data_IF_508326393391
#
_entry.id   IF_508326393391
#
_cell.length_a   1.000
_cell.length_b   1.000
_cell.length_c   1.000
_cell.angle_alpha   90.00
_cell.angle_beta   90.00
_cell.angle_gamma   90.00
#
_symmetry.space_group_name_H-M   'P 1'
#
loop_
_entity.id
_entity.type
_entity.pdbx_description
1 polymer ?
#
# COMPACT_ATOMS: atom_id res chain seq x y z
N UNK A 1 -1.21 -46.19 -3.52
CA UNK A 1 -2.11 -45.96 -3.82
C UNK A 1 -2.43 -44.85 -2.97
N UNK A 2 -2.33 -43.61 -3.17
CA UNK A 2 -2.47 -42.23 -2.42
C UNK A 2 -2.06 -40.90 -2.89
N UNK A 3 -2.96 -40.58 -3.53
CA UNK A 3 -2.56 -39.17 -4.08
C UNK A 3 -3.05 -38.44 -2.78
N UNK A 4 -1.74 -37.83 -2.02
CA UNK A 4 -1.91 -36.46 -0.90
C UNK A 4 -1.77 -35.45 -1.62
N UNK A 5 -2.34 -34.62 -0.94
CA UNK A 5 -1.67 -33.19 -1.37
C UNK A 5 -2.46 -32.23 -0.08
N UNK A 6 -1.63 -31.07 0.06
CA UNK A 6 -1.26 -30.25 0.99
C UNK A 6 -1.08 -29.15 0.90
N UNK A 7 -1.46 -27.99 1.51
CA UNK A 7 -1.32 -26.57 1.30
C UNK A 7 -1.26 -25.61 2.84
N UNK A 8 0.01 -25.38 2.78
CA UNK A 8 0.49 -24.49 3.42
C UNK A 8 1.42 -22.84 3.89
N UNK A 9 0.38 -22.22 4.10
CA UNK A 9 -0.52 -22.23 4.90
C UNK A 9 -1.85 -22.40 5.06
N UNK A 10 -2.55 -23.02 6.02
CA UNK A 10 -4.06 -24.10 5.41
C UNK A 10 -5.13 -22.93 5.67
N UNK A 11 -6.21 -22.59 5.13
CA UNK A 11 -7.32 -22.11 4.97
C UNK A 11 -7.16 -20.77 4.38
N UNK A 12 -6.16 -19.61 5.01
CA UNK A 12 -5.91 -18.51 4.43
C UNK A 12 -4.28 -18.01 4.68
N UNK A 13 -4.30 -17.15 3.60
CA UNK A 13 -2.57 -16.91 3.03
C UNK A 13 -2.29 -15.52 2.43
N UNK A 14 -1.41 -14.65 3.15
CA UNK A 14 -1.01 -13.84 2.57
C UNK A 14 0.01 -13.81 1.25
N UNK A 15 -0.53 -13.27 -0.14
CA UNK A 15 0.72 -13.44 -1.18
C UNK A 15 1.84 -12.80 -0.93
N UNK A 16 2.23 -12.04 0.11
CA UNK A 16 3.56 -11.55 0.05
C UNK A 16 4.19 -12.46 0.76
N UNK A 17 3.58 -13.59 1.40
CA UNK A 17 4.42 -14.21 1.89
C UNK A 17 4.37 -16.05 1.05
N UNK A 18 5.34 -17.39 1.41
CA UNK A 18 5.58 -18.14 0.73
C UNK A 18 4.17 -18.99 0.92
N UNK A 19 3.09 -19.15 -0.41
CA UNK A 19 2.27 -20.29 -0.34
C UNK A 19 2.67 -21.73 -0.92
N UNK A 20 2.97 -22.44 -0.16
CA UNK A 20 3.46 -24.22 -0.66
C UNK A 20 1.94 -25.11 -0.66
N UNK A 21 2.60 -25.73 -2.18
CA UNK A 21 1.40 -26.54 -2.62
C UNK A 21 2.29 -27.85 -1.95
N UNK A 22 2.43 -29.23 -1.80
CA UNK A 22 2.79 -30.32 -1.52
C UNK A 22 1.99 -31.02 -2.35
N UNK A 23 2.61 -31.95 -3.07
CA UNK A 23 1.86 -33.22 -3.55
C UNK A 23 2.94 -34.33 -3.59
N UNK A 24 2.29 -35.65 -3.57
CA UNK A 24 2.67 -36.42 -3.57
C UNK A 24 1.46 -37.71 -4.15
N UNK A 25 2.48 -38.76 -5.38
CA UNK A 25 1.16 -39.40 -5.99
C UNK A 25 2.25 -40.31 -6.66
N UNK A 26 1.76 -41.67 -6.46
CA UNK A 26 2.96 -42.81 -7.64
C UNK A 26 2.13 -42.64 -8.98
N UNK A 27 1.31 -41.66 -9.82
CA UNK A 27 1.14 -41.63 -10.54
C UNK A 27 1.19 -39.91 -11.41
N UNK A 28 1.37 -39.78 -12.33
CA UNK A 28 1.31 -38.02 -12.90
C UNK A 28 0.14 -37.43 -12.76
N UNK A 29 0.40 -36.22 -11.73
CA UNK A 29 -1.13 -35.43 -11.59
C UNK A 29 -1.02 -34.14 -11.96
N UNK A 30 -2.35 -34.04 -12.42
CA UNK A 30 -2.39 -32.78 -12.52
C UNK A 30 -3.57 -31.48 -11.67
N UNK A 31 -2.62 -30.13 -11.67
CA UNK A 31 -3.01 -29.48 -10.40
C UNK A 31 -4.05 -28.33 -11.34
N UNK A 32 -5.13 -27.89 -10.64
CA UNK A 32 -5.88 -26.88 -11.32
C UNK A 32 -6.38 -25.44 -10.21
N UNK A 33 -5.81 -24.45 -10.55
CA UNK A 33 -6.37 -23.28 -9.18
C UNK A 33 -6.98 -22.68 -9.84
N UNK A 34 -8.19 -22.66 -9.15
CA UNK A 34 -9.37 -21.95 -9.79
C UNK A 34 -9.78 -20.49 -8.83
N UNK A 35 -10.63 -19.63 -9.20
CA UNK A 35 -11.03 -18.57 -8.81
C UNK A 35 -12.31 -18.22 -9.21
N UNK A 36 -13.80 -18.75 -8.42
CA UNK A 36 -15.17 -19.24 -8.71
C UNK A 36 -14.82 -20.63 -10.41
N UNK A 37 -15.09 -19.52 -11.33
CA UNK A 37 -15.36 -20.83 -12.32
C UNK A 37 -14.21 -20.68 -12.86
N UNK A 38 -13.18 -19.47 -12.78
CA UNK A 38 -12.38 -19.35 -13.89
C UNK A 38 -10.97 -19.97 -13.80
N UNK A 39 -10.16 -21.10 -14.22
CA UNK A 39 -8.91 -21.50 -14.13
C UNK A 39 -7.96 -20.36 -13.98
N UNK A 40 -7.19 -20.08 -13.25
CA UNK A 40 -5.96 -19.24 -13.40
C UNK A 40 -4.51 -19.75 -13.21
N UNK A 41 -4.57 -20.81 -13.07
CA UNK A 41 -3.27 -21.78 -13.45
C UNK A 41 -3.39 -23.19 -13.72
N UNK A 42 -2.56 -24.02 -14.49
CA UNK A 42 -2.85 -25.84 -14.32
C UNK A 42 -1.09 -25.78 -14.24
N UNK A 43 -1.25 -26.94 -13.51
CA UNK A 43 0.38 -27.38 -13.51
C UNK A 43 0.52 -28.87 -13.53
N UNK A 44 0.98 -29.59 -13.86
CA UNK A 44 1.37 -31.12 -13.68
C UNK A 44 2.82 -31.53 -13.35
N UNK A 45 3.14 -32.70 -12.26
CA UNK A 45 4.15 -33.19 -12.05
C UNK A 45 4.47 -34.81 -12.16
N UNK A 46 5.26 -35.71 -11.39
CA UNK A 46 5.02 -36.62 -11.09
C UNK A 46 5.70 -36.97 -9.41
N UNK A 47 5.23 -37.74 -9.02
CA UNK A 47 6.56 -38.36 -7.70
C UNK A 47 5.87 -37.46 -6.38
N UNK A 48 6.21 -37.08 -6.02
CA UNK A 48 6.63 -36.55 -4.22
C UNK A 48 7.23 -34.92 -4.68
N UNK A 49 6.38 -33.72 -5.03
CA UNK A 49 7.06 -32.45 -5.46
C UNK A 49 6.21 -31.35 -4.57
N UNK A 50 6.77 -29.53 -4.89
CA UNK A 50 6.51 -28.34 -4.15
C UNK A 50 6.24 -27.64 -5.19
N UNK A 51 5.52 -26.84 -4.94
CA UNK A 51 4.96 -25.80 -6.08
C UNK A 51 4.87 -24.86 -5.04
N UNK A 52 5.34 -23.17 -5.36
CA UNK A 52 5.21 -22.34 -4.68
C UNK A 52 4.05 -21.54 -5.37
N UNK A 53 2.93 -20.75 -5.00
CA UNK A 53 1.51 -19.87 -5.46
C UNK A 53 1.37 -18.70 -5.12
N UNK A 54 2.45 -18.35 -4.09
CA UNK A 54 2.22 -16.90 -4.23
C UNK A 54 2.50 -15.92 -5.38
N UNK A 55 3.19 -16.01 -6.44
CA UNK A 55 3.35 -15.25 -7.52
C UNK A 55 1.91 -15.23 -8.45
N UNK A 56 1.75 -16.24 -8.63
CA UNK A 56 0.56 -16.44 -9.02
C UNK A 56 -0.61 -15.93 -8.51
N UNK A 57 -0.73 -15.55 -7.26
CA UNK A 57 -1.74 -15.58 -6.41
C UNK A 57 -1.92 -13.74 -6.60
N UNK A 58 -0.60 -13.46 -6.72
CA UNK A 58 -0.62 -11.75 -6.18
C UNK A 58 -0.80 -11.21 -7.42
N UNK A 59 -0.69 -11.97 -8.80
CA UNK A 59 -1.36 -11.22 -10.29
C UNK A 59 -2.87 -11.45 -10.16
N UNK A 60 -3.60 -11.97 -9.23
CA UNK A 60 -4.90 -11.78 -9.21
C UNK A 60 -5.94 -10.99 -8.20
N UNK A 61 -5.12 -10.51 -7.56
CA UNK A 61 -5.48 -9.25 -6.24
C UNK A 61 -5.10 -8.21 -6.63
N UNK A 62 -5.68 -7.15 -5.92
CA UNK A 62 -5.02 -5.89 -6.58
C UNK A 62 -5.79 -5.04 -5.14
N UNK A 63 -4.46 -4.05 -4.60
CA UNK A 63 -4.80 -2.91 -3.39
C UNK A 63 -6.16 -2.17 -4.25
N UNK A 64 -7.11 -1.58 -3.42
CA UNK A 64 -8.26 -0.96 -3.29
C UNK A 64 -7.90 0.31 -2.73
N UNK A 65 -7.47 1.60 -3.57
CA UNK A 65 -8.01 2.67 -2.88
C UNK A 65 -9.04 3.12 -2.19
N UNK A 66 -9.18 3.36 -1.29
CA UNK A 66 -10.16 3.40 -0.03
C UNK A 66 -10.42 4.69 0.07
N UNK A 67 -11.41 5.67 -0.18
CA UNK A 67 -11.23 6.90 0.06
C UNK A 67 -12.56 7.72 0.82
N UNK A 68 -12.21 8.50 1.86
CA UNK A 68 -13.14 9.46 2.90
C UNK A 68 -14.14 9.70 2.23
N UNK A 69 -14.78 10.22 1.05
CA UNK A 69 -15.77 10.86 0.17
C UNK A 69 -16.81 9.63 0.59
N UNK A 70 -16.92 8.21 0.43
CA UNK A 70 -17.84 7.58 0.19
C UNK A 70 -18.87 8.22 1.58
N UNK A 71 -19.81 7.59 1.17
CA UNK A 71 -20.93 7.88 2.25
C UNK A 71 -21.05 7.05 3.57
N UNK A 72 -20.01 5.70 3.61
CA UNK A 72 -20.57 4.27 3.93
C UNK A 72 -19.30 4.52 5.06
N UNK A 73 -19.76 4.58 6.66
CA UNK A 73 -18.45 3.72 7.64
C UNK A 73 -18.07 2.66 7.40
N UNK A 74 -18.64 1.46 7.06
CA UNK A 74 -17.81 0.44 6.22
C UNK A 74 -17.91 0.19 4.98
N UNK A 75 -16.42 -0.04 4.58
CA UNK A 75 -16.17 -0.13 2.99
C UNK A 75 -16.32 -1.27 2.91
N UNK A 76 -16.50 -1.71 1.56
CA UNK A 76 -16.54 -3.18 0.99
C UNK A 76 -14.89 -3.40 -0.04
N UNK A 77 -14.01 -3.45 0.46
CA UNK A 77 -12.55 -3.82 -0.49
C UNK A 77 -12.59 -5.38 -0.91
N UNK A 78 -13.20 -5.64 -2.05
CA UNK A 78 -13.63 -6.90 -2.84
C UNK A 78 -11.86 -7.40 -3.84
N UNK A 79 -11.58 -6.01 -3.97
CA UNK A 79 -10.16 -6.87 -4.83
C UNK A 79 -9.04 -7.40 -3.66
N UNK A 80 -8.88 -7.14 -2.55
CA UNK A 80 -7.51 -7.20 -1.84
C UNK A 80 -7.80 -8.82 -0.85
N UNK A 81 -9.12 -9.15 -1.24
CA UNK A 81 -9.04 -11.10 -0.63
C UNK A 81 -9.96 -12.02 -1.64
N UNK A 82 -9.89 -13.07 -2.28
CA UNK A 82 -10.60 -13.91 -3.08
C UNK A 82 -10.03 -15.53 -2.13
N UNK A 83 -11.67 -16.09 -2.94
CA UNK A 83 -11.29 -17.52 -1.93
C UNK A 83 -10.78 -18.10 -3.59
N UNK A 84 -9.85 -19.02 -3.33
CA UNK A 84 -9.39 -19.92 -4.39
C UNK A 84 -9.54 -21.25 -3.54
N UNK A 85 -10.20 -22.17 -4.75
CA UNK A 85 -10.01 -23.72 -5.21
C UNK A 85 -8.87 -24.48 -6.03
N UNK A 86 -8.22 -25.52 -5.54
CA UNK A 86 -7.00 -25.85 -5.52
C UNK A 86 -7.46 -27.97 -5.99
N UNK A 87 -7.70 -28.14 -6.98
CA UNK A 87 -8.14 -29.38 -7.47
C UNK A 87 -6.85 -30.10 -8.49
N UNK A 88 -6.73 -30.93 -7.41
CA UNK A 88 -5.51 -32.17 -7.86
C UNK A 88 -6.08 -33.29 -8.18
N UNK A 89 -6.02 -33.86 -9.27
CA UNK A 89 -6.09 -35.28 -9.89
C UNK A 89 -4.85 -36.00 -10.24
N UNK A 90 -4.95 -37.23 -10.18
CA UNK A 90 -4.25 -38.35 -10.65
C UNK A 90 -4.82 -39.33 -11.96
N UNK A 91 -3.40 -39.19 -12.63
CA UNK A 91 -4.27 -40.52 -13.98
C UNK A 91 -5.39 -41.44 -13.40
N UNK A 92 -5.06 -42.25 -12.11
CA UNK A 92 -5.86 -43.13 -11.77
C UNK A 92 -7.23 -42.75 -11.79
N UNK A 93 -7.78 -41.75 -11.47
CA UNK A 93 -9.29 -40.85 -10.86
C UNK A 93 -9.01 -40.41 -9.73
N UNK A 94 -8.09 -40.16 -8.65
CA UNK A 94 -8.42 -40.03 -7.53
C UNK A 94 -8.15 -38.58 -7.34
N UNK A 95 -9.24 -37.81 -7.00
CA UNK A 95 -8.90 -36.45 -7.28
C UNK A 95 -9.00 -35.71 -5.37
N UNK A 96 -8.21 -34.73 -5.39
CA UNK A 96 -8.12 -33.86 -4.03
C UNK A 96 -8.48 -32.50 -4.48
N UNK A 97 -9.41 -31.85 -3.78
CA UNK A 97 -9.73 -30.18 -3.89
C UNK A 97 -9.45 -29.78 -2.15
N UNK A 98 -8.33 -28.66 -2.47
CA UNK A 98 -8.31 -27.45 -1.40
C UNK A 98 -8.40 -26.21 -1.36
N UNK A 99 -9.12 -25.52 -0.78
CA UNK A 99 -9.40 -24.27 -0.46
C UNK A 99 -8.94 -23.32 0.56
N UNK A 100 -8.78 -22.17 -0.24
CA UNK A 100 -7.67 -20.66 0.57
C UNK A 100 -7.84 -19.88 0.00
N UNK A 101 -8.55 -18.89 1.38
CA UNK A 101 -8.60 -18.00 1.08
C UNK A 101 -7.53 -16.99 0.62
N UNK A 102 -7.09 -16.71 -0.27
CA UNK A 102 -5.92 -15.32 -0.56
C UNK A 102 -6.18 -14.15 -0.08
N UNK A 103 -5.21 -13.11 0.31
CA UNK A 103 -5.00 -11.75 0.73
C UNK A 103 -4.18 -11.08 0.18
N UNK A 104 -4.55 -9.93 0.30
CA UNK A 104 -2.77 -9.40 -0.31
C UNK A 104 -2.61 -8.79 1.00
N UNK A 105 -0.72 -8.46 0.33
CA UNK A 105 0.28 -7.73 1.44
C UNK A 105 1.16 -9.17 1.89
N UNK A 106 1.75 -8.72 2.89
CA UNK A 106 3.02 -9.91 3.34
C UNK A 106 3.15 -9.50 4.81
N UNK A 107 4.09 -10.04 5.37
CA UNK A 107 4.78 -10.00 6.99
C UNK A 107 6.45 -10.05 6.31
N UNK A 108 7.06 -9.51 7.18
CA UNK A 108 9.02 -9.81 7.06
C UNK A 108 9.31 -10.75 7.90
N UNK A 109 10.22 -11.43 6.74
CA UNK A 109 10.95 -12.88 7.08
C UNK A 109 11.23 -13.00 8.59
N UNK A 110 11.43 -12.20 9.42
CA UNK A 110 11.82 -11.86 10.85
C UNK A 110 10.47 -12.33 11.66
N UNK A 111 9.15 -11.85 11.24
CA UNK A 111 8.16 -12.33 12.24
C UNK A 111 7.55 -13.46 11.63
N UNK A 112 7.55 -13.85 10.13
CA UNK A 112 7.29 -15.06 9.37
C UNK A 112 8.45 -16.11 10.62
N UNK A 113 9.01 -16.37 10.24
CA UNK A 113 10.27 -17.41 11.17
C UNK A 113 9.63 -17.48 12.79
N UNK A 114 9.00 -16.01 13.05
CA UNK A 114 8.98 -16.17 14.45
C UNK A 114 7.90 -16.94 14.80
N UNK A 115 6.61 -16.29 14.28
CA UNK A 115 4.91 -17.06 13.99
C UNK A 115 5.42 -19.03 13.58
N UNK A 116 6.37 -19.04 12.84
CA UNK A 116 6.27 -20.25 12.61
C UNK A 116 6.57 -21.25 13.53
N UNK A 117 7.62 -20.64 14.29
CA UNK A 117 8.82 -21.41 15.65
C UNK A 117 7.64 -21.04 16.56
N UNK A 118 6.37 -20.35 16.78
CA UNK A 118 5.78 -20.44 17.84
C UNK A 118 4.36 -21.17 17.09
N UNK A 119 4.28 -21.97 16.60
CA UNK A 119 3.20 -22.89 15.70
C UNK A 119 1.76 -21.99 15.47
N UNK A 120 1.91 -20.59 15.18
CA UNK A 120 1.25 -19.74 14.99
C UNK A 120 1.33 -19.08 13.63
N UNK A 121 0.07 -18.21 13.47
CA UNK A 121 -0.23 -17.23 11.93
C UNK A 121 -0.59 -15.92 12.04
N UNK A 122 0.11 -15.20 10.89
CA UNK A 122 -0.63 -13.73 11.16
C UNK A 122 -1.82 -13.26 11.33
N UNK A 123 -2.32 -14.14 10.80
CA UNK A 123 -4.06 -14.20 11.11
C UNK A 123 -4.68 -14.35 12.67
N UNK A 124 -4.33 -15.41 13.69
CA UNK A 124 -4.25 -16.07 14.41
C UNK A 124 -3.30 -14.65 15.67
N UNK A 125 -2.27 -14.41 15.11
CA UNK A 125 -1.78 -13.23 15.82
C UNK A 125 -2.74 -12.20 15.95
N UNK A 126 -2.97 -11.54 14.85
CA UNK A 126 -2.97 -10.40 14.44
C UNK A 126 -4.46 -9.96 13.35
N UNK A 127 -4.49 -10.40 11.96
CA UNK A 127 -5.12 -9.82 11.26
C UNK A 127 -6.62 -10.41 11.53
N UNK A 128 -7.55 -11.33 12.28
CA UNK A 128 -8.54 -11.85 12.60
C UNK A 128 -8.64 -12.15 14.60
N UNK A 129 -7.44 -11.66 14.49
CA UNK A 129 -7.64 -11.53 16.39
C UNK A 129 -8.30 -10.32 17.27
N UNK A 130 -9.65 -10.99 17.36
CA UNK A 130 -9.77 -9.80 17.97
C UNK A 130 -9.70 -9.06 19.96
N UNK A 131 -8.84 -9.56 20.41
CA UNK A 131 -7.93 -9.26 21.25
C UNK A 131 -6.81 -7.89 20.95
N UNK A 132 -6.69 -7.58 19.76
CA UNK A 132 -5.82 -6.60 19.40
C UNK A 132 -5.84 -5.97 18.26
N UNK A 133 -5.25 -5.49 17.84
CA UNK A 133 -5.50 -4.59 17.04
C UNK A 133 -5.23 -5.36 15.97
N UNK A 134 -6.55 -5.49 15.06
CA UNK A 134 -6.49 -6.18 13.53
C UNK A 134 -6.35 -6.12 12.46
N UNK A 135 -6.19 -4.25 12.69
CA UNK A 135 -6.17 -3.47 10.94
C UNK A 135 -4.95 -3.69 10.37
N UNK A 136 -5.04 -3.79 9.31
CA UNK A 136 -3.71 -3.73 8.51
C UNK A 136 -3.45 -2.08 8.30
N UNK A 137 -2.84 -2.31 9.15
CA UNK A 137 -1.96 -0.65 9.57
C UNK A 137 -0.60 -1.32 10.45
N UNK A 138 0.67 -0.46 9.62
CA UNK A 138 1.94 -0.65 9.90
C UNK A 138 2.40 0.61 10.93
N UNK A 139 1.55 1.16 11.36
CA UNK A 139 2.04 2.00 12.16
C UNK A 139 2.30 1.19 13.86
N UNK A 140 1.73 0.54 14.25
CA UNK A 140 1.87 -0.40 15.60
C UNK A 140 0.76 -1.69 15.55
N UNK A 141 1.75 -2.67 16.45
CA UNK A 141 0.95 -3.67 16.37
C UNK A 141 0.14 -3.45 17.71
N UNK A 142 0.39 -2.40 19.06
CA UNK A 142 -0.04 -2.06 19.71
C UNK A 142 -1.57 -2.04 19.73
N UNK A 143 -2.20 -1.73 20.75
CA UNK A 143 -3.93 -1.43 21.15
C UNK A 143 -3.98 -0.01 20.92
N UNK A 144 -3.07 0.48 20.91
CA UNK A 144 -3.59 2.41 20.85
C UNK A 144 -2.96 2.48 19.30
N UNK A 145 -3.50 3.05 18.36
CA UNK A 145 -3.31 3.11 16.99
C UNK A 145 -3.46 5.03 17.25
N UNK A 146 -2.15 5.86 16.74
CA UNK A 146 -2.41 7.00 16.39
C UNK A 146 -2.18 7.82 15.18
N UNK A 147 -3.22 8.37 14.61
CA UNK A 147 -3.64 8.96 13.55
C UNK A 147 -3.32 10.35 13.37
N UNK A 148 -2.43 11.39 12.21
CA UNK A 148 -3.07 12.21 12.48
C UNK A 148 -4.19 12.65 11.34
N UNK A 149 -4.79 13.88 11.55
CA UNK A 149 -6.04 14.32 11.37
C UNK A 149 -6.13 14.63 9.65
N UNK A 150 -4.88 14.79 9.29
CA UNK A 150 -4.09 14.92 8.07
C UNK A 150 -3.58 13.58 7.11
N UNK A 151 -3.40 12.45 7.75
CA UNK A 151 -2.90 10.96 7.31
C UNK A 151 -4.14 10.50 7.20
N UNK A 152 -5.32 10.80 7.67
CA UNK A 152 -6.60 9.93 7.82
C UNK A 152 -7.37 9.08 6.31
N UNK A 153 -7.41 7.98 6.16
CA UNK A 153 -7.59 7.14 5.51
C UNK A 153 -8.76 6.18 6.03
N UNK A 154 -9.77 5.67 5.37
CA UNK A 154 -10.37 4.42 5.71
C UNK A 154 -9.55 3.07 5.90
N UNK A 155 -9.23 2.47 6.96
CA UNK A 155 -8.36 2.14 7.21
C UNK A 155 -8.86 0.20 7.07
N UNK A 156 -8.46 -0.28 6.22
CA UNK A 156 -8.80 -1.81 6.34
C UNK A 156 -8.28 -2.53 6.71
N UNK A 157 -9.07 -4.28 6.79
CA UNK A 157 -9.01 -5.06 8.10
C UNK A 157 -10.19 -6.31 7.35
N UNK A 158 -9.90 -7.39 7.96
CA UNK A 158 -10.52 -8.89 7.53
C UNK A 158 -11.70 -8.64 9.07
N UNK A 159 -13.02 -8.66 8.14
CA UNK A 159 -13.86 -8.80 9.53
C UNK A 159 -13.54 -9.74 10.49
N UNK A 160 -14.03 -9.18 11.36
CA UNK A 160 -14.23 -10.60 12.76
C UNK A 160 -14.86 -11.49 13.16
N UNK A 161 -14.71 -12.44 13.51
CA UNK A 161 -16.16 -12.93 14.27
C UNK A 161 -17.35 -12.98 15.12
N UNK A 162 -16.28 -11.77 15.36
CA UNK A 162 -17.88 -10.96 16.32
C UNK A 162 -18.29 -9.40 15.81
N UNK A 163 -19.31 -9.76 16.07
CA UNK A 163 -19.94 -8.09 15.56
C UNK A 163 -19.19 -6.70 16.05
N UNK A 164 -18.91 -6.00 14.93
CA UNK A 164 -18.09 -5.03 15.12
C UNK A 164 -18.80 -3.81 16.03
N UNK A 165 -18.68 -3.54 17.18
CA UNK A 165 -18.93 -1.99 17.79
C UNK A 165 -17.68 -1.07 18.24
N UNK A 166 -18.31 0.39 17.84
CA UNK A 166 -17.39 1.31 17.92
C UNK A 166 -18.02 1.84 18.85
N UNK A 167 -17.38 2.51 20.37
CA UNK A 167 -17.78 3.54 21.27
C UNK A 167 -17.04 5.20 21.19
N UNK A 168 -17.49 5.89 20.80
CA UNK A 168 -17.24 7.37 20.22
C UNK A 168 -17.66 8.30 21.36
N UNK A 169 -17.04 8.93 22.34
CA UNK A 169 -17.82 9.97 23.17
C UNK A 169 -19.11 9.77 23.88
N UNK A 170 -18.69 8.72 24.02
CA UNK A 170 -19.73 8.13 24.84
C UNK A 170 -21.16 7.55 23.60
N UNK A 171 -21.21 7.73 22.58
CA UNK A 171 -22.15 6.82 21.69
C UNK A 171 -21.68 5.49 20.98
N UNK A 172 -22.51 4.46 21.13
CA UNK A 172 -22.07 3.44 20.98
C UNK A 172 -22.17 3.15 19.08
N UNK A 173 -21.69 2.71 18.19
CA UNK A 173 -21.69 2.35 16.44
C UNK A 173 -21.72 0.96 16.23
N UNK A 174 -22.61 0.37 16.23
CA UNK A 174 -22.88 -1.20 15.53
C UNK A 174 -22.31 -0.96 13.95
N UNK A 175 -21.86 -2.00 13.70
CA UNK A 175 -21.38 -2.28 12.12
C UNK A 175 -21.88 -3.74 11.83
N UNK A 176 -22.75 -4.40 11.21
CA UNK A 176 -22.74 -5.60 10.51
C UNK A 176 -21.85 -5.55 9.65
N UNK A 177 -21.51 -7.13 9.14
CA UNK A 177 -20.78 -7.53 8.28
C UNK A 177 -20.36 -8.94 8.60
N UNK A 178 -19.68 -9.56 7.61
CA UNK A 178 -19.21 -11.01 7.95
C UNK A 178 -17.80 -11.47 8.05
N UNK A 179 -17.85 -12.73 8.78
CA UNK A 179 -16.26 -13.15 9.20
C UNK A 179 -15.48 -13.11 7.83
N UNK A 180 -14.70 -13.16 8.04
CA UNK A 180 -13.14 -13.14 7.38
C UNK A 180 -13.52 -12.04 5.62
N UNK A 181 -14.39 -11.28 5.71
CA UNK A 181 -15.04 -10.65 4.36
C UNK A 181 -13.84 -9.28 4.49
N UNK A 182 -12.73 -8.83 3.74
CA UNK A 182 -12.15 -7.62 3.31
C UNK A 182 -12.81 -6.16 3.62
N UNK A 183 -12.88 -5.26 4.25
CA UNK A 183 -13.48 -3.83 4.35
C UNK A 183 -12.85 -3.59 5.04
N UNK A 184 -12.68 -1.85 5.23
CA UNK A 184 -12.30 -0.66 5.53
C UNK A 184 -13.19 0.10 6.42
N UNK A 185 -12.79 0.62 7.80
CA UNK A 185 -13.37 1.40 8.61
C UNK A 185 -13.32 2.57 7.91
N UNK A 186 -14.17 3.63 7.72
CA UNK A 186 -14.11 5.00 7.00
C UNK A 186 -14.57 6.02 8.97
N UNK A 187 -13.29 6.22 9.32
CA UNK A 187 -13.21 7.20 10.67
C UNK A 187 -13.82 8.38 10.52
N UNK A 188 -13.55 9.40 8.71
CA UNK A 188 -13.35 10.11 8.53
C UNK A 188 -15.25 10.59 8.92
N UNK A 189 -15.90 9.48 7.83
CA UNK A 189 -17.17 9.46 7.37
C UNK A 189 -18.07 9.36 9.03
N UNK A 190 -17.90 8.64 9.75
CA UNK A 190 -18.24 8.61 11.26
C UNK A 190 -17.72 9.65 11.88
N UNK A 191 -16.98 10.31 11.97
CA UNK A 191 -16.80 11.50 12.90
C UNK A 191 -18.05 12.53 12.29
N UNK A 192 -18.05 12.53 10.90
CA UNK A 192 -18.95 13.10 10.30
C UNK A 192 -20.51 13.11 11.05
N UNK A 193 -20.89 12.27 10.80
CA UNK A 193 -22.42 11.50 11.55
C UNK A 193 -22.42 11.53 12.90
N UNK A 194 -21.32 10.99 13.44
CA UNK A 194 -21.37 11.91 15.20
C UNK A 194 -21.55 13.39 15.27
N UNK A 195 -20.67 14.40 14.78
CA UNK A 195 -20.76 15.61 14.78
C UNK A 195 -22.31 16.25 13.91
N UNK A 196 -22.80 15.75 13.02
CA UNK A 196 -24.08 16.25 12.39
C UNK A 196 -25.19 15.77 13.37
N UNK A 197 -25.04 14.62 13.93
CA UNK A 197 -26.17 14.04 14.89
C UNK A 197 -26.37 13.85 15.99
N UNK A 198 -25.07 14.31 16.93
CA UNK A 198 -24.76 14.43 18.10
C UNK A 198 -24.15 15.51 18.44
N UNK A 199 -23.72 16.86 17.41
CA UNK A 199 -22.35 17.57 17.73
C UNK A 199 -21.20 17.38 18.98
N UNK A 200 -20.98 16.04 18.51
CA UNK A 200 -19.48 15.81 19.18
C UNK A 200 -18.74 15.36 18.08
N UNK A 201 -17.60 16.03 17.63
CA UNK A 201 -16.51 15.72 17.45
C UNK A 201 -15.54 15.03 18.42
N UNK A 202 -15.85 13.67 17.98
CA UNK A 202 -14.78 12.78 18.20
C UNK A 202 -13.62 12.63 17.52
N UNK A 203 -12.56 12.34 18.88
CA UNK A 203 -11.70 11.58 18.39
C UNK A 203 -10.61 11.04 18.75
N UNK A 204 -11.64 10.22 19.98
CA UNK A 204 -10.88 8.87 20.24
C UNK A 204 -11.79 7.47 19.74
N UNK A 205 -11.92 6.58 19.78
CA UNK A 205 -12.71 5.26 19.05
C UNK A 205 -12.09 4.52 19.25
N UNK A 206 -12.87 3.85 20.20
CA UNK A 206 -12.65 2.30 21.27
C UNK A 206 -13.48 1.24 20.15
N UNK A 207 -12.58 0.67 19.61
CA UNK A 207 -13.26 -0.45 18.66
C UNK A 207 -13.03 -2.02 19.76
N UNK A 208 -14.62 -2.57 19.46
CA UNK A 208 -14.74 -3.93 20.23
C UNK A 208 -15.18 -5.36 18.89
N UNK A 209 -14.98 -6.26 19.05
CA UNK A 209 -15.32 -7.36 18.29
C UNK A 209 -16.31 -8.31 19.45
N UNK A 210 -17.43 -8.08 19.30
CA UNK A 210 -18.65 -8.54 20.21
C UNK A 210 -18.45 -7.66 21.53
N UNK A 211 -17.73 -8.50 22.80
CA UNK A 211 -17.68 -7.90 24.38
C UNK A 211 -16.01 -7.65 24.60
N UNK A 212 -15.34 -7.97 23.59
CA UNK A 212 -13.58 -7.61 23.94
C UNK A 212 -13.46 -6.43 22.95
N UNK A 213 -12.60 -6.01 23.74
CA UNK A 213 -11.86 -4.61 23.52
C UNK A 213 -10.91 -4.68 22.62
N UNK A 214 -10.84 -4.46 21.29
CA UNK A 214 -9.89 -5.05 20.04
C UNK A 214 -8.40 -3.89 20.42
N UNK A 215 -8.99 -2.55 20.14
CA UNK A 215 -7.96 -1.23 20.35
C UNK A 215 -8.71 -0.28 20.24
N UNK A 216 -7.51 0.98 20.52
CA UNK A 216 -8.24 2.63 20.56
C UNK A 216 -7.42 2.95 19.26
N UNK A 217 -8.75 3.86 18.68
CA UNK A 217 -8.00 4.96 17.46
C UNK A 217 -8.08 6.25 18.41
N UNK A 218 -6.80 7.20 17.88
CA UNK A 218 -7.05 8.46 18.64
C UNK A 218 -6.30 9.12 17.38
N UNK A 219 -6.96 9.91 16.99
CA UNK A 219 -7.01 11.09 16.16
C UNK A 219 -6.22 12.26 16.54
N UNK A 220 -5.25 12.68 16.21
CA UNK A 220 -4.16 13.63 16.73
C UNK A 220 -4.54 15.29 15.92
N UNK A 221 -4.37 16.41 16.14
CA UNK A 221 -3.96 17.07 15.18
C UNK A 221 -2.84 16.82 14.08
N UNK A 222 -2.89 17.89 12.83
CA UNK A 222 -1.60 17.56 12.29
C UNK A 222 -0.74 18.51 12.33
N UNK A 223 0.20 17.91 11.98
CA UNK A 223 1.62 19.54 11.96
C UNK A 223 1.00 20.81 11.29
N UNK A 224 1.27 21.69 11.85
CA UNK A 224 1.13 23.40 11.41
C UNK A 224 2.94 23.67 10.79
N UNK A 225 2.63 23.56 9.02
CA UNK A 225 3.86 23.63 9.10
C UNK A 225 3.33 24.42 7.28
N UNK A 226 4.17 25.55 6.68
CA UNK A 226 4.19 26.17 5.55
C UNK A 226 4.39 24.86 4.40
N UNK A 227 6.17 24.05 5.39
CA UNK A 227 6.02 23.32 3.68
C UNK A 227 5.88 21.62 4.12
N UNK A 228 4.30 21.27 3.78
CA UNK A 228 3.83 20.09 4.28
C UNK A 228 3.90 19.20 3.11
N UNK A 229 4.10 18.05 3.37
CA UNK A 229 3.87 17.44 2.13
C UNK A 229 3.32 16.46 2.71
N UNK A 230 2.31 15.41 1.94
CA UNK A 230 1.06 13.87 1.84
C UNK A 230 1.88 13.18 1.29
N UNK A 231 2.66 12.00 2.13
CA UNK A 231 2.77 10.75 0.87
C UNK A 231 1.82 10.03 1.40
N UNK A 232 1.09 9.43 0.37
CA UNK A 232 0.34 8.08 0.32
C UNK A 232 1.21 6.88 -0.50
N UNK A 233 1.20 5.85 0.27
CA UNK A 233 1.92 4.85 0.17
C UNK A 233 1.30 2.94 0.22
N UNK A 234 1.86 2.29 -0.64
CA UNK A 234 1.53 0.91 -0.07
C UNK A 234 1.96 0.58 1.12
N UNK A 235 1.13 -0.27 1.96
CA UNK A 235 1.96 -0.23 2.95
C UNK A 235 2.17 -2.27 2.68
N UNK A 236 3.24 -2.72 3.95
CA UNK A 236 3.41 -4.12 3.85
C UNK A 236 2.02 -5.17 4.15
N UNK A 237 0.58 -4.85 4.41
CA UNK A 237 -0.38 -5.44 4.58
C UNK A 237 -1.26 -5.20 3.31
N UNK A 238 -0.59 -4.90 2.25
CA UNK A 238 -1.34 -4.41 0.92
C UNK A 238 -2.42 -3.42 0.93
N UNK A 239 -2.66 -2.51 2.05
CA UNK A 239 -3.31 -1.17 2.12
C UNK A 239 -2.69 -0.18 2.18
N UNK A 240 -3.09 0.88 1.22
CA UNK A 240 -2.78 2.29 1.27
C UNK A 240 -3.03 3.09 2.60
N UNK A 241 -1.79 3.63 3.39
CA UNK A 241 -2.09 4.49 4.11
C UNK A 241 -1.36 5.76 3.48
N UNK A 242 -1.44 7.16 4.94
CA UNK A 242 -0.70 8.33 4.62
C UNK A 242 0.51 8.60 5.73
N UNK A 243 1.39 9.74 5.30
CA UNK A 243 2.03 10.06 5.88
C UNK A 243 2.39 11.18 5.87
N UNK A 244 2.97 12.36 6.56
CA UNK A 244 3.00 13.61 6.75
C UNK A 244 4.27 13.81 6.74
N UNK A 245 5.03 14.47 5.95
CA UNK A 245 6.73 14.67 5.88
C UNK A 245 6.12 16.56 5.90
N UNK A 246 7.59 16.85 6.15
CA UNK A 246 7.96 18.74 6.74
C UNK A 246 8.98 18.72 5.78
N UNK A 247 9.05 20.18 5.22
CA UNK A 247 10.66 19.81 4.59
C UNK A 247 10.76 21.28 3.55
N UNK A 248 12.27 21.70 3.88
CA UNK A 248 12.08 22.99 2.71
C UNK A 248 12.34 22.45 1.37
N UNK A 249 11.03 22.32 0.48
CA UNK A 249 10.17 22.17 -0.31
C UNK A 249 11.20 22.78 -1.83
N UNK A 250 12.58 22.03 -1.46
CA UNK A 250 13.78 22.51 -2.99
C UNK A 250 13.55 21.55 -4.03
N UNK A 251 12.80 21.57 -4.97
CA UNK A 251 13.16 20.82 -6.40
C UNK A 251 14.45 20.86 -6.78
N UNK A 252 15.17 19.77 -7.06
CA UNK A 252 16.60 19.95 -7.47
C UNK A 252 16.62 18.91 -8.79
N UNK A 253 16.89 19.72 -9.74
CA UNK A 253 16.36 18.20 -11.14
C UNK A 253 18.30 17.75 -11.16
N UNK A 254 18.30 16.94 -11.06
CA UNK A 254 19.58 16.02 -11.72
C UNK A 254 19.92 15.07 -12.75
N UNK A 255 20.22 15.92 -13.41
CA UNK A 255 20.92 15.25 -14.83
C UNK A 255 21.70 14.15 -14.66
N UNK A 256 21.78 13.20 -15.56
CA UNK A 256 22.53 12.10 -16.28
C UNK A 256 23.82 12.25 -17.01
N UNK A 257 24.54 12.18 -16.76
CA UNK A 257 26.13 12.32 -16.93
C UNK A 257 26.50 13.01 -18.03
N UNK A 258 27.33 13.46 -18.25
CA UNK A 258 27.83 14.51 -19.31
C UNK A 258 28.37 13.67 -20.56
N UNK A 259 27.68 13.16 -21.54
CA UNK A 259 28.39 12.60 -22.69
C UNK A 259 28.79 13.84 -23.62
N UNK A 260 29.52 14.38 -24.28
CA UNK A 260 29.89 15.27 -24.92
C UNK A 260 30.32 14.49 -26.51
N UNK A 261 29.85 14.99 -27.90
CA UNK A 261 31.07 14.61 -28.78
C UNK A 261 30.96 15.42 -29.82
N UNK A 262 31.98 15.12 -30.70
CA UNK A 262 32.29 16.16 -31.87
C UNK A 262 31.45 15.85 -33.27
N UNK A 263 31.25 17.12 -33.57
CA UNK A 263 30.49 17.25 -35.09
C UNK A 263 31.31 18.13 -35.98
N UNK A 264 31.82 17.30 -36.67
CA UNK A 264 32.54 18.65 -38.13
C UNK A 264 32.08 19.77 -38.42
N UNK A 265 32.32 20.70 -38.35
CA UNK A 265 32.07 22.09 -38.75
C UNK A 265 32.60 22.60 -39.75
N UNK A 266 32.04 22.29 -41.26
CA UNK A 266 32.89 22.76 -42.50
C UNK A 266 33.37 24.38 -43.03
N UNK A 267 32.31 25.51 -41.85
CA UNK A 267 32.73 26.66 -41.56
C UNK A 267 34.31 26.87 -41.53
N UNK A 268 34.56 26.22 -40.51
CA UNK A 268 35.84 26.85 -39.93
C UNK A 268 37.01 25.01 -40.12
N UNK A 269 36.39 24.28 -40.82
CA UNK A 269 37.18 23.00 -41.07
C UNK A 269 37.88 22.26 -40.24
N UNK A 270 37.05 22.06 -38.91
CA UNK A 270 37.32 21.30 -37.51
C UNK A 270 35.98 20.71 -37.14
N UNK A 271 36.91 20.39 -36.04
CA UNK A 271 35.15 19.52 -35.24
C UNK A 271 35.28 20.22 -33.77
N UNK A 272 34.02 20.76 -33.67
CA UNK A 272 33.18 21.59 -32.82
C UNK A 272 32.60 20.32 -31.38
N UNK A 273 32.53 20.74 -30.68
CA UNK A 273 31.67 19.82 -29.41
C UNK A 273 30.57 20.22 -28.99
N UNK A 274 30.01 19.30 -29.46
CA UNK A 274 27.92 19.35 -29.13
C UNK A 274 28.21 18.12 -28.22
N UNK A 275 26.63 18.42 -28.08
CA UNK A 275 25.84 17.42 -26.75
C UNK A 275 24.49 17.36 -27.12
N UNK A 276 24.16 15.92 -26.97
CA UNK A 276 22.07 15.40 -27.08
C UNK A 276 21.61 16.65 -25.63
N UNK A 277 20.32 16.92 -25.63
CA UNK A 277 19.42 17.14 -24.54
C UNK A 277 19.61 16.12 -23.89
N UNK A 278 19.67 16.42 -22.46
CA UNK A 278 20.07 15.66 -20.92
C UNK A 278 19.23 15.04 -20.39
N UNK A 279 18.62 13.83 -19.86
CA UNK A 279 17.48 13.54 -19.27
C UNK A 279 17.67 14.21 -17.91
N UNK A 280 17.03 14.69 -17.00
CA UNK A 280 17.01 15.24 -15.84
C UNK A 280 15.58 15.07 -15.34
N UNK A 281 15.86 14.59 -13.95
CA UNK A 281 14.84 13.59 -12.64
C UNK A 281 14.93 14.54 -11.33
N UNK A 282 13.91 15.13 -11.63
CA UNK A 282 13.62 16.25 -10.25
C UNK A 282 13.81 15.51 -8.92
N UNK A 283 13.98 15.67 -7.74
CA UNK A 283 14.05 15.12 -6.31
C UNK A 283 13.31 16.51 -5.82
N UNK A 284 12.76 16.48 -4.35
CA UNK A 284 12.50 16.71 -3.36
C UNK A 284 13.57 16.35 -2.12
N UNK A 285 13.76 17.04 -1.94
CA UNK A 285 13.99 16.65 -0.28
C UNK A 285 13.10 17.25 1.17
N UNK A 286 12.89 16.50 1.77
CA UNK A 286 12.35 16.33 2.98
C UNK A 286 12.36 16.06 4.31
N UNK A 287 11.83 15.86 5.36
CA UNK A 287 12.32 15.37 6.84
C UNK A 287 10.78 14.73 7.16
N UNK A 288 11.06 13.44 7.98
CA UNK A 288 10.24 12.83 7.96
C UNK A 288 8.86 13.80 9.10
N UNK A 289 9.94 14.59 9.68
CA UNK A 289 9.32 15.69 11.01
C UNK A 289 9.83 14.18 12.66
N UNK A 290 9.24 14.94 13.58
CA UNK A 290 9.85 13.93 15.21
C UNK A 290 8.87 13.06 15.27
N UNK A 291 9.36 11.66 14.90
CA UNK A 291 8.92 10.66 15.12
C UNK A 291 9.51 9.72 16.44
N UNK A 292 8.47 8.85 16.84
CA UNK A 292 8.73 7.71 17.75
C UNK A 292 9.06 6.67 17.70
N UNK A 293 9.30 5.64 18.17
CA UNK A 293 9.80 4.29 17.74
C UNK A 293 8.74 3.43 16.99
N UNK A 294 7.44 3.91 17.57
CA UNK A 294 6.92 2.74 16.33
C UNK A 294 6.20 3.82 15.54
N UNK A 295 6.21 5.05 14.83
CA UNK A 295 6.35 5.77 13.90
C UNK A 295 7.24 5.72 12.78
N UNK A 296 8.18 4.95 13.67
CA UNK A 296 9.69 4.86 12.58
C UNK A 296 9.21 3.76 11.45
N UNK A 297 8.48 2.69 12.55
CA UNK A 297 8.57 1.01 11.71
C UNK A 297 7.40 1.57 10.66
N UNK A 298 6.31 2.54 10.65
CA UNK A 298 5.70 2.87 9.52
C UNK A 298 6.48 3.58 8.54
N UNK A 299 7.50 4.30 8.78
CA UNK A 299 7.87 5.13 8.00
C UNK A 299 8.93 4.17 7.05
N UNK A 300 9.50 3.21 8.01
CA UNK A 300 10.44 2.53 7.04
C UNK A 300 9.55 1.51 6.04
N UNK A 301 8.41 0.89 6.48
CA UNK A 301 7.81 0.34 5.57
C UNK A 301 6.96 1.41 4.68
N UNK A 302 6.88 2.99 4.56
CA UNK A 302 6.50 3.77 3.14
C UNK A 302 8.22 3.55 2.91
N UNK A 303 8.90 3.55 3.25
CA UNK A 303 10.62 3.66 2.43
C UNK A 303 11.14 2.68 1.80
N UNK A 304 10.59 0.94 2.07
CA UNK A 304 10.05 -0.20 1.44
C UNK A 304 9.19 -0.17 0.45
N UNK A 305 8.07 0.97 0.56
CA UNK A 305 7.33 0.57 -0.56
C UNK A 305 7.43 0.72 -1.77
N UNK A 306 6.88 -0.24 -3.21
CA UNK A 306 6.83 0.19 -4.39
C UNK A 306 6.11 1.08 -5.04
N UNK A 307 4.80 1.93 -4.35
CA UNK A 307 3.91 2.72 -4.72
C UNK A 307 3.32 3.85 -3.72
N UNK A 308 4.52 4.79 -3.87
CA UNK A 308 4.34 6.24 -3.36
C UNK A 308 4.12 7.39 -3.70
N UNK A 309 3.04 8.05 -3.23
CA UNK A 309 2.92 9.27 -4.12
C UNK A 309 2.55 10.23 -3.23
N UNK A 310 3.31 11.52 -4.11
CA UNK A 310 3.33 12.70 -3.15
C UNK A 310 1.88 13.43 -3.69
N UNK A 311 1.14 13.62 -2.70
CA UNK A 311 -0.34 14.41 -2.97
C UNK A 311 -0.44 15.63 -3.43
N UNK A 312 -0.95 16.35 -4.12
CA UNK A 312 -1.63 17.46 -4.28
C UNK A 312 -0.54 18.78 -5.20
N UNK A 313 0.46 17.99 -4.69
CA UNK A 313 1.80 18.70 -5.42
C UNK A 313 1.44 19.41 -6.92
N UNK A 314 1.49 20.70 -6.86
CA UNK A 314 1.64 21.37 -8.23
C UNK A 314 0.08 20.83 -8.99
N UNK A 315 -1.33 20.52 -7.99
CA UNK A 315 -2.75 20.43 -7.78
C UNK A 315 -2.48 18.58 -8.15
N UNK A 316 -1.46 18.27 -8.36
CA UNK A 316 -1.71 16.54 -9.18
C UNK A 316 -0.58 15.56 -7.77
N UNK A 317 -1.15 14.59 -8.05
CA UNK A 317 -0.64 13.37 -7.32
C UNK A 317 0.39 13.04 -8.03
N UNK A 318 1.75 12.78 -7.72
CA UNK A 318 3.06 12.70 -8.17
C UNK A 318 3.79 11.09 -7.84
N UNK A 319 3.97 10.36 -8.80
CA UNK A 319 4.66 9.30 -8.36
C UNK A 319 5.87 9.25 -8.03
N UNK A 320 6.80 8.77 -6.49
CA UNK A 320 8.00 9.02 -6.10
C UNK A 320 8.59 7.74 -5.79
N UNK A 321 10.00 7.73 -5.69
CA UNK A 321 10.53 6.94 -4.90
C UNK A 321 11.32 7.69 -3.89
N UNK A 322 11.33 7.33 -2.95
CA UNK A 322 11.59 7.60 -1.40
C UNK A 322 13.04 6.85 -0.93
N UNK A 323 14.11 7.84 -0.54
CA UNK A 323 15.32 7.34 0.24
C UNK A 323 15.68 7.99 1.30
N UNK A 324 16.17 7.30 2.43
CA UNK A 324 16.14 7.81 3.58
C UNK A 324 18.69 8.53 3.47
N UNK A 325 18.45 9.23 3.76
CA UNK A 325 20.10 10.11 3.82
C UNK A 325 20.84 9.14 4.54
N UNK A 326 20.56 9.09 5.88
CA UNK A 326 21.24 8.37 6.90
C UNK A 326 20.20 7.86 8.10
N UNK A 327 20.05 6.38 7.86
CA UNK A 327 19.35 5.77 8.39
C UNK A 327 19.63 5.05 9.60
N UNK A 328 20.02 5.29 10.50
CA UNK A 328 20.46 5.15 11.76
C UNK A 328 19.71 5.49 13.20
N UNK A 329 18.94 4.43 13.81
CA UNK A 329 17.92 4.82 15.13
C UNK A 329 18.50 3.63 15.82
N UNK A 330 18.29 4.11 17.51
CA UNK A 330 18.27 3.32 18.67
C UNK A 330 17.58 2.16 18.96
N UNK A 331 17.62 1.22 19.10
CA UNK A 331 16.68 0.27 19.52
C UNK A 331 15.48 0.99 20.31
N UNK A 332 16.33 1.37 21.40
CA UNK A 332 15.79 1.98 22.63
C UNK A 332 15.59 3.63 22.11
N UNK A 333 15.18 4.36 21.21
CA UNK A 333 15.15 5.66 21.46
C UNK A 333 14.15 6.00 22.54
N UNK A 334 14.40 7.24 22.99
CA UNK A 334 13.62 7.78 24.30
C UNK A 334 13.17 9.28 23.90
N UNK A 335 13.53 9.67 23.17
CA UNK A 335 13.43 11.41 22.19
C UNK A 335 13.19 10.49 21.15
N UNK A 336 11.80 11.61 20.20
CA UNK A 336 11.17 11.50 18.88
C UNK A 336 12.82 12.11 18.23
N UNK A 337 12.92 11.17 16.86
CA UNK A 337 14.10 11.70 15.90
C UNK A 337 13.47 12.16 14.27
N UNK A 338 13.50 13.04 14.09
CA UNK A 338 13.83 13.61 12.26
C UNK A 338 14.46 12.86 11.34
N UNK A 339 14.10 12.36 10.13
CA UNK A 339 14.77 11.48 8.92
C UNK A 339 14.38 12.48 8.33
N UNK A 340 16.05 12.93 7.38
CA UNK A 340 15.99 13.64 6.18
C UNK A 340 15.95 12.70 5.11
N UNK A 341 15.01 12.70 3.86
CA UNK A 341 15.20 11.72 3.08
C UNK A 341 14.93 12.63 1.47
N UNK A 342 15.20 12.30 0.48
CA UNK A 342 14.80 12.50 -0.79
C UNK A 342 14.02 11.48 -1.24
N UNK A 343 12.82 12.41 -1.75
CA UNK A 343 12.10 11.89 -2.87
C UNK A 343 12.14 11.81 -4.20
N UNK A 344 12.58 11.11 -4.95
CA UNK A 344 12.90 11.14 -7.01
C UNK A 344 11.33 10.88 -7.37
N UNK A 345 11.09 11.62 -8.12
CA UNK A 345 10.14 11.64 -9.06
C UNK A 345 9.99 10.93 -10.03
N UNK A 346 9.30 9.93 -10.49
CA UNK A 346 9.72 8.52 -10.96
C UNK A 346 9.63 9.58 -12.67
N UNK A 347 9.32 10.30 -13.10
CA UNK A 347 9.45 10.74 -14.75
C UNK A 347 10.60 11.07 -14.58
N UNK A 348 11.53 11.12 -16.03
CA UNK A 348 12.24 11.99 -16.01
C UNK A 348 12.36 12.33 -17.47
N UNK A 349 12.77 13.62 -17.56
CA UNK A 349 12.71 14.86 -18.73
C UNK A 349 13.65 15.11 -19.87
N UNK A 350 13.62 15.03 -20.96
CA UNK A 350 14.87 15.51 -21.66
C UNK A 350 14.41 16.89 -22.73
N UNK A 351 12.98 17.21 -22.37
CA UNK A 351 12.40 18.45 -22.65
C UNK A 351 11.13 19.19 -21.86
N UNK A 352 12.18 20.10 -21.59
CA UNK A 352 11.04 21.14 -20.51
C UNK A 352 10.04 21.72 -21.23
N UNK A 353 8.71 21.79 -20.88
CA UNK A 353 8.02 22.40 -21.03
C UNK A 353 7.17 23.52 -19.85
N UNK A 354 6.76 24.69 -20.22
CA UNK A 354 6.50 25.29 -18.56
C UNK A 354 5.23 25.03 -18.32
N UNK A 355 5.65 24.67 -16.70
CA UNK A 355 4.21 24.63 -16.22
C UNK A 355 2.97 25.16 -16.41
N UNK A 356 1.78 24.17 -16.73
CA UNK A 356 0.28 24.89 -17.09
C UNK A 356 -0.23 25.17 -16.16
N UNK A 357 -0.83 26.47 -15.86
CA UNK A 357 -1.33 27.14 -14.79
C UNK A 357 -2.81 26.24 -15.00
N UNK A 358 -3.54 26.46 -14.34
CA UNK A 358 -5.04 26.11 -14.44
C UNK A 358 -5.37 27.49 -15.34
N UNK A 359 -5.31 28.89 -14.73
CA UNK A 359 -5.36 29.53 -15.60
C UNK A 359 -5.40 30.40 -17.30
N UNK A 360 -4.03 29.23 -17.88
CA UNK A 360 -3.88 29.15 -18.81
C UNK A 360 -5.24 27.90 -19.70
N UNK A 361 -5.45 27.37 -18.68
CA UNK A 361 -6.01 25.97 -19.40
C UNK A 361 -7.70 26.76 -19.89
N UNK A 362 -7.68 27.30 -20.61
CA UNK A 362 -9.26 27.36 -20.95
C UNK A 362 -9.36 29.38 -21.00
N UNK A 363 -8.54 30.49 -21.18
CA UNK A 363 -8.22 31.67 -21.97
C UNK A 363 -8.09 32.03 -23.34
N UNK A 364 -9.25 32.00 -24.26
CA UNK A 364 -9.36 31.99 -25.94
C UNK A 364 -9.06 33.11 -26.05
N UNK A 365 -8.12 33.79 -25.28
CA UNK A 365 -7.51 35.75 -26.10
C UNK A 365 -6.26 35.76 -25.78
N UNK A 366 -5.62 34.60 -26.43
CA UNK A 366 -4.00 35.25 -27.07
C UNK A 366 -4.17 34.67 -28.19
N UNK A 367 -5.19 34.91 -29.41
CA UNK A 367 -5.35 34.84 -30.62
C UNK A 367 -5.78 36.41 -30.93
N UNK A 368 -5.09 37.12 -30.75
CA UNK A 368 -5.12 38.52 -31.34
C UNK A 368 -5.26 38.47 -32.97
N UNK A 369 -6.24 39.04 -33.37
CA UNK A 369 -6.00 39.44 -34.64
C UNK A 369 -5.23 39.61 -35.46
N UNK A 370 -3.91 39.55 -35.21
CA UNK A 370 -2.91 40.14 -35.72
C UNK A 370 -2.03 39.26 -36.26
N UNK A 371 -2.83 37.73 -36.46
CA UNK A 371 -1.96 37.00 -37.10
C UNK A 371 -2.26 37.06 -38.58
N UNK A 372 -1.37 36.91 -39.32
CA UNK A 372 -1.29 37.60 -41.05
C UNK A 372 -1.63 36.08 -41.64
N UNK A 373 -1.86 36.52 -42.77
CA UNK A 373 -2.56 34.32 -43.01
C UNK A 373 -1.79 33.67 -43.59
N UNK A 374 -0.13 34.29 -43.23
CA UNK A 374 1.02 33.46 -43.93
C UNK A 374 1.55 32.19 -42.95
N UNK A 375 0.91 31.94 -42.23
CA UNK A 375 0.49 30.75 -41.67
C UNK A 375 -0.42 29.70 -42.20
N UNK A 376 -1.23 29.84 -42.96
CA UNK A 376 -2.15 28.87 -43.79
C UNK A 376 -1.59 27.95 -44.98
#
# INVERSE_FOLDING_TARGET
MSLTANIYPSTIALVGNPIKLTINSSSVVSYTIRQADRTIFSGSGEGEFSVFLQDILSGILSPKHLLNESTDILLLDSTSATDIAISVQNTQGETKTLSLKAVIGGISKRLLRRLLDENSNIFTWKLLNSSVNFFKTTRTNGRIITIRETELLPIPFLYPDGALKIVAAGIETSLSGTAGQPVALNLYRLRQKLFQTNQKLASVFDIYSGSIKSCTIVITPGTVSRERYLLEFLNSYGAYERIEVTGIGNIESEIESDSTYQIYDESIDDYIEARERQSARDKLQVESGYRNTEELVHLMDMLASDDIKILGLSGRNIRVNAVADNLTHAIRSTVPESIKMTLHFVDSDVRYTGSLSEDEIGNPRIHTEQFTPQFN
#
